data_IF_207955742950
#
_entry.id   IF_207955742950
#
_cell.length_a   1.000
_cell.length_b   1.000
_cell.length_c   1.000
_cell.angle_alpha   90.00
_cell.angle_beta   90.00
_cell.angle_gamma   90.00
#
_symmetry.space_group_name_H-M   'P 1'
#
loop_
_entity.id
_entity.type
_entity.pdbx_description
1 polymer ?
#
# COMPACT_ATOMS: atom_id res chain seq x y z
N UNK A 1 -7.83 -8.23 22.35
CA UNK A 1 -7.00 -7.65 20.96
C UNK A 1 -5.49 -7.41 21.12
N UNK A 2 -4.70 -8.43 20.60
CA UNK A 2 -2.61 -7.94 20.50
C UNK A 2 -2.43 -7.97 19.57
N UNK A 3 -1.63 -7.08 19.29
CA UNK A 3 -0.63 -6.64 18.06
C UNK A 3 -1.63 -6.55 16.79
N UNK A 4 -2.72 -6.25 16.39
CA UNK A 4 -2.80 -5.73 14.92
C UNK A 4 -2.83 -4.21 14.63
N UNK A 5 -2.71 -3.71 13.33
CA UNK A 5 -2.61 -2.61 13.39
C UNK A 5 -3.99 -1.88 13.63
N UNK A 6 -4.06 -0.61 13.99
CA UNK A 6 -5.59 -0.44 14.06
C UNK A 6 -6.27 -0.24 12.22
N UNK A 7 -7.70 -0.77 12.14
CA UNK A 7 -7.84 -0.87 11.12
C UNK A 7 -9.37 0.15 11.28
N UNK A 8 -9.26 0.95 9.74
CA UNK A 8 -10.32 2.47 10.13
C UNK A 8 -11.87 1.50 9.72
N UNK A 9 -12.48 2.05 10.14
CA UNK A 9 -13.97 1.91 10.42
C UNK A 9 -14.74 1.43 9.06
N UNK A 10 -14.15 2.38 8.12
CA UNK A 10 -15.24 2.15 6.72
C UNK A 10 -14.24 1.18 6.00
N UNK A 11 -13.55 0.05 5.88
CA UNK A 11 -12.80 -0.86 5.79
C UNK A 11 -11.66 -0.24 4.32
N UNK A 12 -11.52 -0.93 3.56
CA UNK A 12 -10.99 -0.89 2.25
C UNK A 12 -11.21 0.04 1.46
N UNK A 13 -12.59 0.67 1.34
CA UNK A 13 -13.27 1.98 0.75
C UNK A 13 -12.72 2.97 0.38
N UNK A 14 -11.79 3.76 2.14
CA UNK A 14 -11.13 4.41 2.06
C UNK A 14 -9.65 4.35 1.20
N UNK A 15 -9.56 2.91 1.09
CA UNK A 15 -8.22 2.71 0.19
C UNK A 15 -8.22 2.33 -1.13
N UNK A 16 -9.44 2.78 -1.60
CA UNK A 16 -9.67 2.76 -2.91
C UNK A 16 -10.90 4.26 -3.25
N UNK A 17 -9.72 5.32 -3.78
CA UNK A 17 -10.37 6.66 -4.15
C UNK A 17 -10.96 6.22 -5.01
N UNK A 18 -12.20 6.61 -5.27
CA UNK A 18 -13.11 7.21 -6.66
C UNK A 18 -13.78 6.05 -6.90
N UNK A 19 -14.19 5.71 -7.65
CA UNK A 19 -15.45 4.61 -8.19
C UNK A 19 -14.82 3.28 -7.24
N UNK A 20 -15.96 2.20 -6.98
CA UNK A 20 -15.92 1.55 -5.78
C UNK A 20 -16.34 0.00 -6.75
N UNK A 21 -15.28 -0.77 -7.03
CA UNK A 21 -15.39 -1.94 -8.12
C UNK A 21 -14.78 -3.11 -7.66
N UNK A 22 -15.87 -4.37 -7.73
CA UNK A 22 -15.13 -5.58 -7.11
C UNK A 22 -13.58 -5.85 -7.48
N UNK A 23 -13.37 -5.76 -8.80
CA UNK A 23 -12.60 -6.10 -9.31
C UNK A 23 -10.96 -5.57 -8.51
N UNK A 24 -11.69 -4.20 -8.35
CA UNK A 24 -10.72 -3.11 -8.02
C UNK A 24 -9.91 -3.24 -6.39
N UNK A 25 -11.54 -4.09 -5.83
CA UNK A 25 -11.34 -4.52 -4.23
C UNK A 25 -10.75 -5.65 -4.21
N UNK A 26 -10.45 -6.41 -5.18
CA UNK A 26 -9.97 -7.84 -5.30
C UNK A 26 -8.43 -7.55 -5.95
N UNK A 27 -7.79 -6.46 -6.60
CA UNK A 27 -6.51 -6.16 -6.69
C UNK A 27 -5.84 -5.37 -5.58
N UNK A 28 -6.37 -4.68 -4.97
CA UNK A 28 -6.23 -4.10 -3.75
C UNK A 28 -5.97 -5.04 -2.07
N UNK A 29 -7.24 -6.13 -2.32
CA UNK A 29 -6.54 -6.82 -1.29
C UNK A 29 -5.18 -7.95 -1.20
N UNK A 30 -4.85 -8.06 -2.86
CA UNK A 30 -3.96 -9.15 -3.24
C UNK A 30 -2.26 -8.22 -3.05
N UNK A 31 -2.74 -6.94 -3.18
CA UNK A 31 -1.51 -5.99 -2.71
C UNK A 31 -1.18 -5.81 -1.60
N UNK A 32 -2.35 -5.81 -0.82
CA UNK A 32 -2.47 -4.99 0.84
C UNK A 32 -1.75 -6.51 1.34
N UNK A 33 -1.98 -7.53 1.09
CA UNK A 33 -2.06 -9.12 1.92
C UNK A 33 -0.59 -9.24 1.15
N UNK A 34 0.27 -9.49 -0.21
CA UNK A 34 1.53 -9.11 0.08
C UNK A 34 2.40 -8.15 0.71
N UNK A 35 1.86 -7.13 0.67
CA UNK A 35 2.57 -5.97 1.37
C UNK A 35 3.23 -6.59 3.05
N UNK A 36 2.14 -6.55 3.56
CA UNK A 36 1.71 -7.19 4.72
C UNK A 36 2.13 -8.37 5.24
N UNK A 37 2.41 -9.29 4.27
CA UNK A 37 3.08 -10.52 4.18
C UNK A 37 4.60 -10.20 4.66
N UNK A 38 5.29 -9.68 3.53
CA UNK A 38 6.42 -8.80 3.31
C UNK A 38 7.24 -7.90 4.72
N UNK A 39 5.92 -6.81 5.68
CA UNK A 39 6.33 -6.45 6.55
C UNK A 39 6.62 -7.54 7.68
N UNK A 40 5.76 -8.44 7.64
CA UNK A 40 6.19 -10.16 8.77
C UNK A 40 7.19 -10.89 8.48
N UNK A 41 6.93 -11.21 7.71
CA UNK A 41 8.69 -11.61 6.86
C UNK A 41 9.98 -10.76 7.44
N UNK A 42 9.94 -9.75 6.99
CA UNK A 42 11.15 -8.98 7.73
C UNK A 42 10.87 -8.32 9.24
N UNK A 43 9.95 -9.17 9.88
CA UNK A 43 9.92 -8.84 11.31
C UNK A 43 9.57 -7.37 12.00
N UNK A 44 9.03 -6.36 10.92
CA UNK A 44 9.21 -4.97 11.13
C UNK A 44 7.82 -4.92 11.47
N UNK A 45 6.78 -5.73 11.45
CA UNK A 45 5.42 -5.62 11.61
C UNK A 45 5.13 -4.60 13.09
N UNK A 46 5.77 -5.11 14.34
CA UNK A 46 5.40 -4.71 15.94
C UNK A 46 6.25 -3.30 15.58
N UNK A 47 7.38 -2.84 14.67
CA UNK A 47 8.36 -1.67 14.79
C UNK A 47 6.40 -0.60 13.84
N UNK A 48 5.89 -0.92 13.40
CA UNK A 48 5.27 -0.06 12.23
C UNK A 48 3.57 0.21 12.83
N UNK A 49 3.27 1.63 12.87
CA UNK A 49 2.03 1.69 13.50
C UNK A 49 0.71 0.79 12.56
N UNK A 50 1.15 1.91 11.41
CA UNK A 50 -0.27 1.46 11.01
C UNK A 50 0.73 1.23 9.04
N UNK A 51 0.27 -0.24 8.20
CA UNK A 51 0.57 -0.25 7.20
C UNK A 51 -0.16 -0.88 6.34
N UNK A 52 -0.51 -0.39 5.36
CA UNK A 52 -1.46 -1.17 3.98
C UNK A 52 -0.90 -0.21 2.34
N UNK A 53 -1.84 -0.72 1.89
CA UNK A 53 -1.84 -0.53 0.40
C UNK A 53 -2.84 0.52 0.18
N UNK A 54 -3.02 1.05 -0.81
CA UNK A 54 -4.40 2.30 -1.52
C UNK A 54 -3.96 1.87 -2.92
N UNK A 55 -5.18 1.72 -3.78
CA UNK A 55 -5.17 1.61 -5.49
C UNK A 55 -5.40 2.74 -6.08
N UNK A 56 -4.74 3.56 -6.67
CA UNK A 56 -4.97 4.78 -7.14
C UNK A 56 -5.97 5.10 -8.07
N UNK A 57 -6.90 5.74 -8.42
CA UNK A 57 -7.86 5.91 -9.37
C UNK A 57 -7.10 6.47 -11.17
N UNK A 58 -5.51 5.86 -10.83
CA UNK A 58 -4.64 6.26 -12.10
C UNK A 58 -4.09 5.11 -12.92
N UNK A 59 -4.40 4.91 -14.16
CA UNK A 59 -3.55 4.10 -15.20
C UNK A 59 -1.87 4.28 -15.87
N UNK A 60 -0.96 3.83 -15.69
CA UNK A 60 -0.09 3.67 -16.33
C UNK A 60 0.68 3.42 -17.25
N UNK A 61 1.24 3.19 -18.08
CA UNK A 61 2.11 2.72 -19.34
C UNK A 61 2.91 1.49 -18.46
N UNK A 62 3.21 0.49 -18.55
CA UNK A 62 3.89 -0.31 -18.24
C UNK A 62 4.35 -1.11 -19.67
N UNK A 63 5.31 -2.09 -19.33
CA UNK A 63 6.11 -3.00 -20.03
C UNK A 63 5.93 -4.08 -19.62
N UNK A 64 5.30 -5.44 -20.02
CA UNK A 64 5.64 -6.84 -19.50
C UNK A 64 5.32 -7.65 -21.21
N UNK A 65 6.60 -8.14 -20.96
CA UNK A 65 6.60 -8.99 -21.90
C UNK A 65 7.14 -7.77 -23.10
N UNK A 66 6.65 -8.88 -24.41
CA UNK A 66 6.76 -7.93 -25.50
C UNK A 66 5.49 -6.61 -26.25
N UNK A 67 4.63 -6.95 -24.70
CA UNK A 67 3.74 -5.60 -24.89
C UNK A 67 3.71 -4.69 -23.96
N UNK A 68 2.82 -3.79 -24.21
CA UNK A 68 2.73 -2.37 -23.54
C UNK A 68 1.50 -2.59 -22.51
N UNK A 69 1.46 -2.15 -21.30
CA UNK A 69 0.51 -2.65 -20.24
C UNK A 69 -0.29 -0.92 -20.32
N UNK A 70 -1.56 -1.07 -19.79
CA UNK A 70 -1.90 0.06 -19.21
C UNK A 70 -2.73 0.00 -17.43
N UNK A 71 -2.36 -0.41 -16.67
CA UNK A 71 -2.25 -1.04 -15.61
C UNK A 71 -2.71 0.57 -14.40
N UNK A 72 -2.73 -0.41 -13.40
CA UNK A 72 -3.26 0.89 -11.93
C UNK A 72 -1.81 1.16 -11.32
N UNK A 73 -2.02 1.81 -10.66
CA UNK A 73 -0.72 2.20 -9.51
C UNK A 73 -1.03 2.16 -8.06
N UNK A 74 -0.26 1.41 -7.52
CA UNK A 74 -0.77 0.90 -5.93
C UNK A 74 0.45 1.67 -5.05
N UNK A 75 -0.13 2.61 -4.08
CA UNK A 75 0.64 3.56 -3.43
C UNK A 75 0.72 2.74 -2.08
N UNK A 76 2.32 2.68 -1.54
CA UNK A 76 2.30 1.53 0.19
C UNK A 76 2.14 2.72 0.88
N UNK A 77 1.82 2.53 2.34
CA UNK A 77 1.58 3.56 3.25
C UNK A 77 2.54 2.67 4.12
N UNK A 78 3.35 3.18 4.96
CA UNK A 78 3.15 2.94 6.68
C UNK A 78 3.88 4.27 7.37
N UNK A 79 3.70 4.12 8.50
CA UNK A 79 3.73 5.12 9.66
C UNK A 79 4.15 4.68 10.65
N UNK A 80 4.83 5.56 11.38
CA UNK A 80 4.96 5.27 12.91
C UNK A 80 4.71 6.61 13.59
N UNK A 81 3.99 6.50 14.77
CA UNK A 81 2.89 7.07 15.50
C UNK A 81 2.69 6.98 17.57
N UNK A 82 3.45 8.26 18.10
CA UNK A 82 3.07 7.40 19.55
C UNK A 82 1.77 7.78 20.18
N UNK A 83 1.43 8.78 19.28
CA UNK A 83 -0.34 8.79 19.79
C UNK A 83 -1.50 9.39 18.45
N UNK A 84 -0.98 8.48 17.78
CA UNK A 84 -2.01 9.19 16.43
C UNK A 84 -2.44 10.42 16.11
N UNK A 85 -1.82 11.54 16.50
CA UNK A 85 -2.11 12.78 16.49
C UNK A 85 -0.98 13.24 15.55
N UNK A 86 0.28 13.21 16.03
CA UNK A 86 1.60 13.41 14.65
C UNK A 86 1.74 11.67 14.15
N UNK A 87 2.54 11.75 12.45
CA UNK A 87 2.88 10.36 12.32
C UNK A 87 3.87 10.73 10.79
N UNK A 88 5.11 9.77 10.87
CA UNK A 88 5.90 10.41 9.61
C UNK A 88 5.72 8.92 9.27
N UNK A 89 6.33 9.27 8.02
CA UNK A 89 6.28 7.79 7.58
C UNK A 89 7.15 6.90 7.72
N UNK A 90 7.17 5.47 7.61
CA UNK A 90 8.00 4.69 8.27
C UNK A 90 9.01 4.77 7.48
N UNK A 91 10.26 4.67 7.32
CA UNK A 91 11.72 5.08 6.50
C UNK A 91 12.36 3.19 6.07
N UNK A 92 11.35 3.18 5.62
CA UNK A 92 11.88 1.58 4.68
C UNK A 92 13.75 1.40 4.27
N UNK A 93 13.90 0.43 4.10
CA UNK A 93 15.31 0.26 3.35
C UNK A 93 15.00 -0.02 1.82
N UNK A 94 15.51 0.87 0.76
CA UNK A 94 14.99 0.82 -0.58
C UNK A 94 14.94 -0.31 -1.05
N UNK A 95 15.65 -1.34 -0.84
CA UNK A 95 15.43 -2.95 -0.99
C UNK A 95 14.65 -3.54 -0.24
N UNK A 96 14.00 -3.31 0.79
CA UNK A 96 13.02 -3.66 0.87
C UNK A 96 11.56 -3.23 0.19
N UNK A 97 11.31 -2.33 -0.21
CA UNK A 97 10.31 -1.39 -0.83
C UNK A 97 10.25 -1.74 -2.61
N UNK A 98 11.74 -2.42 -3.22
CA UNK A 98 11.87 -2.98 -4.22
C UNK A 98 11.60 -4.24 -4.30
N UNK A 99 12.04 -4.68 -3.09
CA UNK A 99 11.50 -6.80 -3.01
C UNK A 99 9.51 -6.98 -3.11
N UNK A 100 9.41 -5.87 -2.22
CA UNK A 100 7.88 -5.94 -2.38
C UNK A 100 6.88 -5.37 -3.72
N UNK A 101 7.33 -4.67 -4.35
CA UNK A 101 7.02 -3.68 -5.44
C UNK A 101 7.01 -4.76 -6.66
N UNK A 102 8.15 -5.60 -6.61
CA UNK A 102 8.43 -6.63 -7.66
C UNK A 102 7.32 -7.62 -7.34
N UNK A 103 6.99 -8.16 -5.99
CA UNK A 103 6.59 -9.26 -6.08
C UNK A 103 4.72 -9.02 -6.29
N UNK A 104 4.73 -7.74 -5.97
CA UNK A 104 2.97 -6.88 -6.19
C UNK A 104 3.07 -6.76 -7.52
N UNK A 105 4.32 -6.23 -8.63
CA UNK A 105 3.82 -6.56 -9.57
C UNK A 105 3.85 -7.89 -10.45
N UNK A 106 4.64 -8.52 -10.05
CA UNK A 106 4.60 -9.96 -10.71
C UNK A 106 3.24 -10.81 -10.32
N UNK A 107 2.69 -10.94 -8.98
CA UNK A 107 1.57 -11.55 -8.53
C UNK A 107 0.48 -10.96 -8.38
N UNK A 108 -0.32 -9.57 -8.74
CA UNK A 108 -1.31 -8.97 -9.14
C UNK A 108 -1.20 -8.39 -10.07
N UNK A 109 -2.44 -9.52 -10.74
CA UNK A 109 -2.63 -8.76 -12.46
C UNK A 109 -3.53 -7.37 -11.97
N UNK A 110 -3.15 -6.77 -13.09
CA UNK A 110 -4.11 -4.97 -12.78
C UNK A 110 -2.67 -4.15 -12.44
N UNK A 111 -1.52 -4.58 -11.68
CA UNK A 111 -1.08 -3.13 -11.43
C UNK A 111 0.57 -3.35 -12.10
N UNK A 112 0.99 -2.77 -12.44
CA UNK A 112 1.89 -2.41 -13.15
C UNK A 112 3.11 -1.16 -12.43
N UNK A 113 2.92 -0.64 -11.66
CA UNK A 113 3.45 0.32 -10.69
C UNK A 113 2.72 0.63 -9.15
N UNK A 114 4.42 0.79 -8.64
CA UNK A 114 4.03 0.85 -6.90
C UNK A 114 4.74 1.70 -6.64
N UNK A 115 4.21 2.46 -5.82
CA UNK A 115 4.84 4.36 -5.20
C UNK A 115 5.10 4.00 -3.51
N UNK A 116 5.56 4.78 -3.17
CA UNK A 116 5.59 4.61 -1.26
C UNK A 116 5.07 6.64 -1.40
N UNK A 117 4.41 6.22 -0.26
CA UNK A 117 4.11 7.78 0.07
C UNK A 117 4.41 8.06 1.46
N UNK A 118 5.48 9.24 1.27
CA UNK A 118 6.92 9.66 2.03
C UNK A 118 6.22 11.18 2.94
N UNK A 119 4.49 11.47 3.09
CA UNK A 119 4.03 12.45 3.47
C UNK A 119 3.94 12.66 5.20
N UNK A 120 4.09 13.13 5.97
CA UNK A 120 3.89 13.14 7.37
C UNK A 120 2.81 13.77 7.54
N UNK A 121 2.03 13.17 9.18
CA UNK A 121 0.59 13.84 9.34
C UNK A 121 1.21 14.88 10.64
N UNK A 122 1.04 16.18 10.10
CA UNK A 122 0.55 17.02 8.92
C UNK A 122 1.77 16.77 7.89
N UNK A 123 1.77 17.28 6.95
CA UNK A 123 0.48 17.95 6.13
C UNK A 123 -0.25 16.83 5.59
N UNK A 124 -0.03 15.99 5.49
CA UNK A 124 -1.01 14.98 5.12
C UNK A 124 -2.03 14.13 5.85
N UNK A 125 -2.37 13.19 5.70
CA UNK A 125 -3.13 12.40 6.45
C UNK A 125 -2.75 10.64 6.58
N UNK A 126 -3.24 10.00 7.63
CA UNK A 126 -2.51 8.60 7.49
C UNK A 126 -3.25 7.91 6.15
N UNK A 127 -4.59 7.72 6.33
CA UNK A 127 -5.58 7.57 5.08
C UNK A 127 -5.40 8.21 3.87
N UNK A 128 -5.83 7.93 2.95
CA UNK A 128 -6.14 8.48 1.45
C UNK A 128 -7.28 9.15 1.31
N UNK A 129 -8.28 8.68 2.14
CA UNK A 129 -9.61 9.38 2.16
C UNK A 129 -10.35 9.10 3.90
#
# INVERSE_FOLDING_TARGET
>A
SVGRHPFPGPGLAIRCPGEITKDKLDILRLADEIYIEEIRRAGLYDEIWQAFAVLLPVRTVGVMGDGRTYDNVVALRAVTSVDGMTADFYPFDMRFLAHAATRIINEVKGVNRVVYDVTSKPPGTIEWE
#
